data_IF_613139562458
#
_entry.id   IF_613139562458
#
_cell.length_a   1.000
_cell.length_b   1.000
_cell.length_c   1.000
_cell.angle_alpha   90.00
_cell.angle_beta   90.00
_cell.angle_gamma   90.00
#
_symmetry.space_group_name_H-M   'P 1'
#
loop_
_entity.id
_entity.type
_entity.pdbx_description
1 polymer ?
#
# COMPACT_ATOMS: atom_id res chain seq x y z
N UNK A 1 7.58 -24.49 8.36
CA UNK A 1 7.12 -24.92 7.17
C UNK A 1 5.72 -23.62 7.06
N UNK A 2 5.62 -22.73 6.38
CA UNK A 2 4.79 -21.75 6.49
C UNK A 2 3.25 -22.29 5.90
N UNK A 3 2.14 -22.30 6.53
CA UNK A 3 1.08 -22.79 6.22
C UNK A 3 0.67 -21.94 5.28
N UNK A 4 -0.48 -23.09 4.23
CA UNK A 4 -1.09 -21.85 3.20
C UNK A 4 -2.33 -21.02 4.39
N UNK A 5 -2.68 -21.97 5.40
CA UNK A 5 -3.71 -21.04 6.15
C UNK A 5 -3.14 -19.53 6.59
N UNK A 6 -1.90 -19.55 7.04
CA UNK A 6 -1.03 -18.62 7.46
C UNK A 6 -1.09 -17.52 6.62
N UNK A 7 -0.77 -17.54 5.14
CA UNK A 7 -0.36 -16.71 4.50
C UNK A 7 -1.45 -16.11 4.34
N UNK A 8 -2.64 -17.02 3.81
CA UNK A 8 -4.35 -16.54 3.40
C UNK A 8 -4.82 -16.15 4.68
N UNK A 9 -4.65 -16.12 6.49
CA UNK A 9 -4.79 -15.12 6.94
C UNK A 9 -4.38 -13.73 6.88
N UNK A 10 -3.28 -14.16 6.87
CA UNK A 10 -2.28 -12.55 6.91
C UNK A 10 -2.63 -11.39 5.50
N UNK A 11 -3.01 -12.03 4.70
CA UNK A 11 -2.96 -11.57 3.13
C UNK A 11 -4.49 -11.33 3.26
N UNK A 12 -5.58 -11.95 3.77
CA UNK A 12 -6.74 -11.80 4.40
C UNK A 12 -6.55 -10.29 5.35
N UNK A 13 -6.35 -10.51 6.30
CA UNK A 13 -6.52 -9.27 7.30
C UNK A 13 -5.62 -8.00 6.66
N UNK A 14 -4.54 -8.42 5.45
CA UNK A 14 -4.31 -6.89 5.13
C UNK A 14 -5.05 -6.39 4.22
N UNK A 15 -6.27 -7.23 3.69
CA UNK A 15 -7.18 -6.27 2.98
C UNK A 15 -8.30 -5.86 3.56
N UNK A 16 -8.28 -6.20 5.22
CA UNK A 16 -9.42 -6.13 6.08
C UNK A 16 -8.74 -4.66 6.70
N UNK A 17 -7.58 -4.87 6.78
CA UNK A 17 -6.59 -3.39 7.38
C UNK A 17 -6.89 -1.87 5.88
N UNK A 18 -6.96 -2.70 4.68
CA UNK A 18 -6.69 -1.81 3.65
C UNK A 18 -8.42 -1.38 3.66
N UNK A 19 -9.10 -2.15 3.75
CA UNK A 19 -10.48 -1.18 3.97
C UNK A 19 -11.03 -0.21 4.79
N UNK A 20 -10.02 -0.85 6.10
CA UNK A 20 -10.32 -0.02 7.24
C UNK A 20 -9.62 1.78 6.84
N UNK A 21 -7.98 1.57 6.33
CA UNK A 21 -7.29 2.66 6.43
C UNK A 21 -8.42 3.31 4.88
N UNK A 22 -9.04 2.50 4.08
CA UNK A 22 -9.08 3.09 2.61
C UNK A 22 -10.63 4.17 3.69
N UNK A 23 -11.44 3.39 4.60
CA UNK A 23 -12.48 4.51 4.80
C UNK A 23 -11.97 5.41 5.83
N UNK A 24 -10.79 6.06 6.90
CA UNK A 24 -10.47 7.30 7.08
C UNK A 24 -9.93 8.32 5.71
N UNK A 25 -9.33 7.28 4.77
CA UNK A 25 -8.81 8.68 3.56
C UNK A 25 -10.10 9.29 2.94
N UNK A 26 -11.19 8.30 2.53
CA UNK A 26 -12.31 8.83 1.96
C UNK A 26 -12.63 10.19 2.01
N UNK A 27 -12.75 10.68 3.53
CA UNK A 27 -13.25 12.33 4.06
C UNK A 27 -11.97 13.29 3.25
N UNK A 28 -11.02 12.94 2.94
CA UNK A 28 -9.55 13.43 2.63
C UNK A 28 -9.79 14.31 1.22
N UNK A 29 -10.63 12.95 0.76
CA UNK A 29 -11.15 13.93 -1.12
C UNK A 29 -12.52 15.26 -0.78
N UNK A 30 -11.91 16.48 -0.74
CA UNK A 30 -12.37 17.81 -1.03
C UNK A 30 -12.49 18.59 -2.04
N UNK A 31 -13.31 19.61 -2.16
CA UNK A 31 -13.65 20.12 -3.25
C UNK A 31 -12.26 20.57 -3.79
N UNK A 32 -11.41 21.21 -2.67
CA UNK A 32 -10.11 21.89 -3.01
C UNK A 32 -8.82 20.82 -2.85
N UNK A 33 -9.26 19.50 -2.98
CA UNK A 33 -8.06 18.56 -3.03
C UNK A 33 -8.96 17.43 -3.51
N UNK A 34 -9.20 16.75 -5.00
CA UNK A 34 -10.64 15.70 -5.31
C UNK A 34 -9.61 14.62 -5.31
N UNK A 35 -8.77 14.75 -5.17
CA UNK A 35 -7.87 13.25 -5.11
C UNK A 35 -7.52 12.82 -3.69
N UNK A 36 -7.73 13.77 -2.84
CA UNK A 36 -7.45 13.75 -1.23
C UNK A 36 -5.67 13.26 -1.05
N UNK A 37 -5.85 11.90 -0.14
CA UNK A 37 -4.62 11.46 -0.22
C UNK A 37 -3.87 11.33 -1.06
N UNK A 38 -4.22 10.94 -2.23
CA UNK A 38 -3.51 10.66 -3.21
C UNK A 38 -2.74 11.45 -4.47
N UNK A 39 -3.31 12.82 -4.14
CA UNK A 39 -3.12 14.56 -4.10
C UNK A 39 -1.59 14.56 -3.44
N UNK A 40 -2.08 14.48 -1.75
CA UNK A 40 -1.00 14.75 -1.32
C UNK A 40 0.40 13.64 -1.26
N UNK A 41 0.27 12.19 -1.99
CA UNK A 41 1.34 11.50 -2.47
C UNK A 41 1.68 11.70 -3.42
N UNK A 42 1.25 12.63 -4.93
CA UNK A 42 1.27 13.08 -6.16
C UNK A 42 2.30 14.43 -5.81
N UNK A 43 2.00 14.98 -4.24
CA UNK A 43 2.17 16.56 -4.44
C UNK A 43 4.33 16.28 -4.38
N UNK A 44 4.78 17.19 -5.34
CA UNK A 44 6.09 16.92 -5.76
C UNK A 44 6.89 18.05 -5.30
N UNK A 45 6.10 19.39 -4.56
CA UNK A 45 6.67 20.78 -3.86
C UNK A 45 6.49 20.52 -2.56
N UNK A 46 7.32 21.44 -1.75
CA UNK A 46 6.54 21.70 -0.18
C UNK A 46 5.46 22.66 -0.60
N UNK A 47 5.89 23.46 -1.39
CA UNK A 47 4.49 24.52 -1.66
C UNK A 47 2.55 23.94 -1.82
N UNK A 48 2.95 23.14 -2.83
CA UNK A 48 1.35 21.84 -2.69
C UNK A 48 1.16 20.94 -1.66
N UNK A 49 2.39 20.59 -1.02
CA UNK A 49 2.20 20.05 0.09
C UNK A 49 1.64 20.73 1.55
N UNK A 50 1.85 21.75 1.60
CA UNK A 50 1.09 23.45 2.46
C UNK A 50 0.25 23.79 1.98
N UNK A 51 0.02 23.75 0.61
CA UNK A 51 -1.45 24.09 0.27
C UNK A 51 -2.46 22.33 0.65
N UNK A 52 -2.64 21.55 -0.21
CA UNK A 52 -3.06 20.70 0.50
C UNK A 52 -3.73 20.78 2.15
N UNK A 53 -2.53 20.63 2.78
CA UNK A 53 -2.83 20.43 4.16
C UNK A 53 -3.26 21.81 5.19
N UNK A 54 -3.15 23.02 4.32
CA UNK A 54 -4.02 24.18 4.59
C UNK A 54 -5.11 24.02 4.41
N UNK A 55 -5.70 23.67 3.16
CA UNK A 55 -7.10 23.52 3.10
C UNK A 55 -7.65 22.24 3.72
N UNK A 56 -7.33 20.85 4.18
CA UNK A 56 -7.41 20.03 5.10
C UNK A 56 -7.25 20.65 6.64
N UNK A 57 -6.55 21.85 6.89
CA UNK A 57 -6.66 22.27 8.17
C UNK A 57 -8.07 22.99 7.98
N UNK A 58 -8.48 23.76 7.01
CA UNK A 58 -9.37 24.68 7.38
C UNK A 58 -10.74 24.16 7.39
N UNK A 59 -10.57 22.49 7.00
CA UNK A 59 -12.05 22.00 6.50
C UNK A 59 -11.93 21.02 8.10
N UNK A 60 -11.18 21.49 9.10
CA UNK A 60 -10.99 20.59 10.25
C UNK A 60 -10.55 19.15 9.82
N UNK A 61 -10.17 18.40 8.90
CA UNK A 61 -9.33 17.30 8.33
C UNK A 61 -8.00 17.10 8.98
N UNK A 62 -7.32 17.20 9.81
CA UNK A 62 -5.59 17.39 9.91
C UNK A 62 -5.77 16.42 11.18
N UNK A 63 -6.50 15.75 12.04
CA UNK A 63 -6.30 14.95 12.67
C UNK A 63 -6.56 13.18 12.01
N UNK A 64 -7.66 13.45 10.93
CA UNK A 64 -8.44 12.71 9.98
C UNK A 64 -7.35 11.98 9.08
N UNK A 65 -6.17 13.26 8.59
CA UNK A 65 -5.20 12.63 7.53
C UNK A 65 -3.94 11.84 8.70
N UNK A 66 -3.82 12.27 9.95
CA UNK A 66 -2.83 11.70 10.43
C UNK A 66 -3.46 10.48 11.16
N UNK A 67 -4.72 10.63 11.49
CA UNK A 67 -5.20 8.78 11.51
C UNK A 67 -5.21 7.84 10.75
N UNK A 68 -5.29 8.62 9.38
CA UNK A 68 -5.40 8.04 7.49
C UNK A 68 -4.16 7.57 7.64
N UNK A 69 -3.05 8.28 7.36
CA UNK A 69 -1.66 8.15 7.63
C UNK A 69 -0.98 6.73 8.56
N UNK A 70 -1.30 7.08 9.68
CA UNK A 70 -1.10 6.06 10.93
C UNK A 70 -1.77 4.56 10.45
N UNK A 71 -2.99 4.21 10.03
CA UNK A 71 -3.45 3.29 9.54
C UNK A 71 -3.01 2.72 8.63
N UNK A 72 -2.26 3.83 7.56
CA UNK A 72 -2.29 3.13 6.23
C UNK A 72 -0.61 2.23 6.91
N UNK A 73 0.19 2.98 7.74
CA UNK A 73 2.06 2.22 8.18
C UNK A 73 1.33 0.50 8.64
N UNK A 74 0.20 0.88 9.29
CA UNK A 74 -0.36 -0.59 9.63
C UNK A 74 -0.43 -1.63 9.02
N UNK A 75 -1.83 -0.75 7.66
CA UNK A 75 -1.99 -1.89 6.27
C UNK A 75 -0.91 -2.17 5.72
N UNK A 76 0.40 -1.52 5.47
CA UNK A 76 0.96 -1.72 4.71
C UNK A 76 2.12 -2.90 5.57
N UNK A 77 2.32 -3.04 6.48
CA UNK A 77 3.10 -3.97 7.43
C UNK A 77 2.56 -5.37 6.84
N UNK A 78 0.87 -5.35 7.43
CA UNK A 78 0.41 -6.54 7.47
C UNK A 78 -0.28 -7.14 5.84
N UNK A 79 -0.43 -6.16 5.01
CA UNK A 79 -0.28 -6.85 3.89
C UNK A 79 0.85 -7.31 3.34
N UNK A 80 1.83 -6.69 3.42
CA UNK A 80 3.13 -6.96 2.68
C UNK A 80 3.54 -8.36 2.91
N UNK A 81 3.42 -8.15 4.49
CA UNK A 81 3.94 -9.57 5.01
C UNK A 81 2.97 -10.97 4.55
N UNK A 82 1.52 -10.46 4.50
CA UNK A 82 0.57 -11.59 3.58
C UNK A 82 0.99 -11.54 2.76
N UNK A 83 1.49 -11.16 1.65
CA UNK A 83 2.07 -10.89 0.56
C UNK A 83 3.18 -11.95 -0.19
N UNK A 84 3.89 -11.09 1.09
CA UNK A 84 5.69 -11.84 0.93
C UNK A 84 5.59 -13.34 1.33
N UNK A 85 4.65 -14.10 2.43
CA UNK A 85 4.05 -15.23 3.07
C UNK A 85 3.27 -16.40 1.83
N UNK A 86 2.55 -15.14 0.71
CA UNK A 86 2.14 -15.78 -0.21
C UNK A 86 2.82 -16.02 -1.72
N UNK A 87 3.76 -15.32 -1.76
CA UNK A 87 4.60 -15.76 -2.41
C UNK A 87 5.94 -16.40 -1.86
N UNK A 88 6.25 -16.69 -1.44
CA UNK A 88 7.15 -17.88 -0.69
C UNK A 88 6.23 -18.89 -0.55
N UNK A 89 4.95 -19.12 -0.61
CA UNK A 89 4.29 -20.39 -0.68
C UNK A 89 4.07 -20.87 -2.01
N UNK A 90 4.01 -19.72 -3.04
CA UNK A 90 3.73 -20.12 -4.47
C UNK A 90 4.81 -20.57 -4.64
N UNK A 91 6.06 -19.82 -4.37
CA UNK A 91 8.02 -19.82 -4.92
C UNK A 91 7.91 -21.76 -4.42
N UNK A 92 7.75 -22.19 -3.35
CA UNK A 92 8.29 -23.38 -3.22
C UNK A 92 7.30 -24.35 -3.57
N UNK A 93 5.74 -23.84 -3.26
CA UNK A 93 4.99 -25.33 -3.98
C UNK A 93 4.33 -25.09 -4.82
N UNK A 94 4.47 -24.08 -5.92
CA UNK A 94 3.71 -23.88 -7.22
C UNK A 94 4.76 -24.99 -8.07
N UNK A 95 4.46 -25.07 -9.26
CA UNK A 95 5.12 -25.78 -10.55
C UNK A 95 4.80 -24.58 -11.60
N UNK A 96 6.23 -24.17 -13.06
CA UNK A 96 5.93 -23.37 -14.18
C UNK A 96 6.11 -22.48 -13.89
N UNK A 97 4.78 -21.78 -14.49
CA UNK A 97 4.30 -20.29 -14.43
C UNK A 97 4.14 -20.18 -12.90
N UNK A 98 3.69 -20.56 -12.15
CA UNK A 98 2.52 -20.19 -11.02
C UNK A 98 4.33 -19.72 -9.91
N UNK A 99 5.28 -20.78 -10.23
CA UNK A 99 6.49 -20.92 -9.21
C UNK A 99 7.01 -19.39 -9.68
N UNK A 100 7.11 -18.89 -10.57
CA UNK A 100 7.71 -18.07 -11.32
C UNK A 100 6.71 -16.69 -10.72
N UNK A 101 5.71 -16.53 -10.46
CA UNK A 101 4.94 -15.68 -10.11
C UNK A 101 4.88 -15.49 -9.03
N UNK A 102 5.22 -16.68 -8.16
CA UNK A 102 5.56 -16.60 -6.91
C UNK A 102 6.60 -15.91 -6.52
N UNK A 103 7.66 -16.10 -7.06
CA UNK A 103 9.10 -14.94 -7.26
C UNK A 103 8.71 -13.47 -7.40
N UNK A 104 7.80 -13.25 -8.74
CA UNK A 104 7.45 -11.87 -8.82
C UNK A 104 6.92 -10.83 -7.63
N UNK A 105 5.88 -11.92 -6.89
CA UNK A 105 4.68 -11.66 -6.23
C UNK A 105 6.10 -11.10 -4.51
N UNK A 106 7.09 -11.90 -4.00
CA UNK A 106 8.14 -12.37 -3.41
C UNK A 106 8.81 -10.66 -3.00
N UNK A 107 9.17 -10.48 -4.45
CA UNK A 107 10.30 -8.81 -4.71
C UNK A 107 8.92 -7.99 -4.49
N UNK A 108 7.98 -7.90 -5.68
CA UNK A 108 7.23 -6.71 -5.45
C UNK A 108 6.41 -6.67 -4.08
N UNK A 109 5.97 -7.14 -3.18
CA UNK A 109 5.67 -7.09 -1.40
C UNK A 109 6.90 -6.27 -1.31
N UNK A 110 8.21 -6.61 -1.29
CA UNK A 110 9.29 -6.10 -0.78
C UNK A 110 9.08 -4.68 -0.91
N UNK A 111 9.20 -4.51 -2.41
CA UNK A 111 9.05 -3.11 -3.23
C UNK A 111 8.07 -2.06 -2.58
N UNK A 112 6.87 -2.78 -2.91
CA UNK A 112 5.27 -1.89 -2.19
C UNK A 112 6.11 -1.87 -0.33
N UNK A 113 6.25 -2.26 0.10
CA UNK A 113 6.76 -2.46 1.94
C UNK A 113 7.40 -1.59 1.63
N UNK A 114 9.06 -1.13 1.45
CA UNK A 114 10.12 -0.34 1.18
C UNK A 114 9.26 1.33 0.86
N UNK A 115 8.69 1.27 -0.65
CA UNK A 115 8.39 2.40 -1.24
C UNK A 115 7.59 3.01 -0.13
N UNK A 116 6.26 2.37 -0.15
CA UNK A 116 4.87 2.90 0.62
C UNK A 116 5.52 3.11 2.26
N UNK A 117 6.04 2.48 2.94
CA UNK A 117 6.60 2.79 4.12
C UNK A 117 7.16 4.10 4.02
N UNK A 118 8.42 4.08 2.86
CA UNK A 118 9.57 5.23 2.45
C UNK A 118 8.19 6.66 2.83
N UNK A 119 7.69 6.20 1.80
CA UNK A 119 6.28 7.29 1.21
C UNK A 119 5.98 8.09 2.47
N UNK A 120 4.99 6.68 3.14
CA UNK A 120 4.01 6.87 4.27
C UNK A 120 4.55 8.27 5.38
N UNK A 121 5.92 7.72 5.43
CA UNK A 121 6.77 8.48 6.63
C UNK A 121 6.97 9.53 6.48
N UNK A 122 7.43 9.94 5.05
CA UNK A 122 7.77 11.45 4.94
C UNK A 122 6.51 12.01 5.10
N UNK A 123 5.49 11.94 4.91
CA UNK A 123 4.56 12.47 4.26
C UNK A 123 3.92 12.78 6.19
N UNK A 124 4.15 11.81 6.97
CA UNK A 124 3.12 11.78 8.53
C UNK A 124 4.42 13.06 8.59
N UNK A 125 5.79 12.85 8.30
CA UNK A 125 6.44 13.90 9.22
C UNK A 125 6.41 15.65 8.71
N UNK A 126 6.01 15.57 7.68
CA UNK A 126 5.80 17.04 6.76
C UNK A 126 4.00 17.13 7.94
N UNK A 127 3.48 16.48 7.72
CA UNK A 127 1.76 16.62 8.57
C UNK A 127 2.20 16.80 10.08
N UNK A 128 2.85 16.35 10.38
CA UNK A 128 3.36 16.45 11.99
C UNK A 128 3.58 17.81 12.40
N UNK A 129 4.96 17.77 11.13
CA UNK A 129 6.02 19.67 11.38
C UNK A 129 4.91 20.78 10.66
N UNK A 130 3.59 20.33 10.06
CA UNK A 130 2.87 21.45 9.55
C UNK A 130 3.20 22.55 8.39
N UNK A 131 4.55 21.61 7.70
CA UNK A 131 5.50 22.48 6.94
C UNK A 131 5.81 21.11 5.67
N UNK A 132 5.55 20.90 4.38
CA UNK A 132 6.02 20.32 3.94
C UNK A 132 7.44 20.97 3.07
N UNK A 133 8.39 19.83 2.89
CA UNK A 133 9.91 19.97 2.37
C UNK A 133 9.68 19.15 1.00
N UNK A 134 10.67 20.45 0.12
CA UNK A 134 11.21 19.81 -0.83
C UNK A 134 11.66 18.64 -1.57
N UNK A 135 12.09 18.21 -0.26
CA UNK A 135 13.26 16.86 -0.55
C UNK A 135 12.26 15.58 -0.47
N UNK A 136 11.48 15.75 1.00
CA UNK A 136 10.23 14.49 1.57
C UNK A 136 9.41 14.70 -0.13
N UNK A 137 8.82 15.85 -0.26
CA UNK A 137 8.01 15.75 -1.51
C UNK A 137 8.64 15.68 -2.66
N UNK A 138 9.89 15.36 -3.33
CA UNK A 138 10.29 14.42 -4.29
C UNK A 138 10.27 13.64 -4.10
N UNK A 139 10.62 12.97 -3.13
CA UNK A 139 10.91 11.54 -2.68
C UNK A 139 9.42 10.77 -2.93
N UNK A 140 8.89 11.34 -1.90
CA UNK A 140 7.23 10.50 -1.93
C UNK A 140 6.51 10.57 -3.26
N UNK A 141 6.51 11.50 -4.11
CA UNK A 141 6.00 11.49 -5.03
C UNK A 141 6.50 10.75 -6.34
N UNK A 142 8.29 10.42 -6.24
CA UNK A 142 8.52 9.31 -6.88
C UNK A 142 8.72 8.17 -6.23
N UNK A 143 8.29 7.74 -5.12
CA UNK A 143 7.44 6.22 -4.94
C UNK A 143 6.65 6.04 -4.50
N UNK A 144 5.20 7.28 -5.35
CA UNK A 144 3.87 6.85 -5.35
C UNK A 144 3.52 5.64 -7.03
N UNK A 145 4.38 5.87 -8.09
CA UNK A 145 4.32 5.10 -9.03
C UNK A 145 4.74 4.10 -8.46
N UNK A 146 5.65 3.69 -7.95
CA UNK A 146 6.62 2.74 -8.13
C UNK A 146 5.68 1.68 -6.90
N UNK A 147 5.28 2.56 -5.53
CA UNK A 147 4.69 1.31 -4.72
C UNK A 147 3.20 0.95 -5.42
N UNK A 148 2.29 2.07 -6.34
CA UNK A 148 1.22 1.40 -6.80
C UNK A 148 1.27 0.03 -7.85
N UNK A 149 2.61 0.25 -8.47
CA UNK A 149 2.99 -1.25 -9.21
C UNK A 149 3.12 -2.17 -9.16
N UNK A 150 4.23 -2.35 -7.51
CA UNK A 150 4.45 -3.23 -6.56
C UNK A 150 3.17 -3.79 -6.24
N UNK A 151 2.00 -2.72 -5.31
CA UNK A 151 0.89 -3.47 -5.06
C UNK A 151 0.09 -4.26 -5.62
N UNK A 152 0.04 -3.54 -6.75
CA UNK A 152 -0.98 -4.33 -8.26
C UNK A 152 -0.16 -5.36 -8.89
N UNK A 153 0.95 -5.52 -9.01
CA UNK A 153 2.03 -6.90 -9.12
C UNK A 153 1.33 -7.93 -7.96
N UNK A 154 1.58 -7.73 -6.72
CA UNK A 154 1.28 -8.29 -5.41
C UNK A 154 -0.03 -9.23 -5.45
N UNK A 155 -0.76 -7.84 -5.52
CA UNK A 155 -2.06 -8.33 -5.49
C UNK A 155 -2.92 -9.35 -6.15
N UNK A 156 -2.78 -8.55 -7.41
CA UNK A 156 -3.33 -9.82 -8.79
C UNK A 156 -2.44 -10.76 -8.78
N UNK A 157 -0.84 -11.08 -8.83
CA UNK A 157 -0.26 -12.11 -8.47
C UNK A 157 -0.51 -13.32 -7.83
N UNK A 158 -1.11 -12.79 -6.62
CA UNK A 158 -1.88 -13.65 -5.46
C UNK A 158 -3.04 -14.74 -5.86
N UNK A 159 -3.48 -13.53 -6.54
CA UNK A 159 -5.53 -13.91 -7.64
C UNK A 159 -4.57 -14.86 -8.55
N UNK A 160 -4.05 -14.64 -9.38
CA UNK A 160 -3.72 -15.42 -10.64
C UNK A 160 -3.26 -16.67 -10.10
N UNK A 161 -2.47 -16.56 -8.95
CA UNK A 161 -1.50 -17.88 -8.39
C UNK A 161 -2.86 -18.66 -7.84
N UNK A 162 -3.22 -18.15 -6.84
CA UNK A 162 -5.09 -19.10 -5.95
C UNK A 162 -5.40 -19.51 -7.28
N UNK A 163 -5.55 -18.58 -8.23
CA UNK A 163 -7.04 -19.41 -9.23
C UNK A 163 -6.54 -20.55 -10.16
N UNK A 164 -4.92 -20.19 -10.43
CA UNK A 164 -4.50 -21.28 -11.34
C UNK A 164 -3.86 -22.52 -10.40
N UNK A 165 -3.50 -22.37 -9.02
CA UNK A 165 -4.08 -23.63 -7.99
C UNK A 165 -5.33 -24.58 -8.18
N UNK A 166 -5.81 -23.19 -8.00
CA UNK A 166 -7.60 -24.40 -7.72
C UNK A 166 -7.93 -24.67 -9.31
N UNK A 167 -7.38 -24.46 -10.26
CA UNK A 167 -7.68 -24.82 -12.01
C UNK A 167 -7.13 -26.19 -11.93
N UNK A 168 -5.79 -26.06 -11.55
CA UNK A 168 -4.54 -27.31 -11.24
C UNK A 168 -5.41 -28.22 -10.55
N UNK A 169 -6.48 -28.41 -9.46
CA UNK A 169 -6.46 -29.51 -8.82
C UNK A 169 -7.97 -29.55 -9.38
N UNK A 170 -8.00 -30.41 -10.71
CA UNK A 170 -9.22 -30.98 -11.11
C UNK A 170 -9.90 -32.26 -10.07
N UNK A 171 -11.20 -32.06 -9.85
CA UNK A 171 -11.50 -33.34 -9.11
C UNK A 171 -11.62 -34.38 -9.98
N UNK A 172 -11.28 -35.34 -9.05
CA UNK A 172 -11.35 -36.98 -9.67
C UNK A 172 -12.46 -37.49 -10.18
#
# INVERSE_FOLDING_TARGET
MKSYRAFLGWWIGGLIAFGITHSFHVPLAIDAVPGGILDHQAANSAAEVNRIQAEWEAAGLLGQARTAMLTDLLFIVIYSFGAWLGGLWFRRNGKGAVRVLGNIIVWAAVFFLLSDLGETILQLKELLAGEGSDSYAAIHSTLQPVKMAAWVISFVGIIIALAAERLSRKPA
#
